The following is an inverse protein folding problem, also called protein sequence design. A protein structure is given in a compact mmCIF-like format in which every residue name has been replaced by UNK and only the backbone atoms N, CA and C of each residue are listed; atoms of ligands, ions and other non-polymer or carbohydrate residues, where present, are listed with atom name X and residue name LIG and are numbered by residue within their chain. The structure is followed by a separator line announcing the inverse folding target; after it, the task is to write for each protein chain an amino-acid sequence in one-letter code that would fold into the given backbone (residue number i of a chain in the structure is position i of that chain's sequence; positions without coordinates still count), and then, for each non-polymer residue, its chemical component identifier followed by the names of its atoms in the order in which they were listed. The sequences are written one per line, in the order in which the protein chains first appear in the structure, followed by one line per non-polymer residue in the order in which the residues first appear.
data_IF_870350022234
#
_entry.id   IF_870350022234
#
_cell.length_a   1.000
_cell.length_b   1.000
_cell.length_c   1.000
_cell.angle_alpha   90.00
_cell.angle_beta   90.00
_cell.angle_gamma   90.00
#
_symmetry.space_group_name_H-M   'P 1'
#
loop_
_entity.id
_entity.type
_entity.pdbx_description
1 polymer ?
#
# COMPACT_ATOMS: atom_id res chain seq x y z
N UNK A 1 1.59 61.00 39.82
CA UNK A 1 1.18 61.29 38.62
C UNK A 1 1.96 59.75 38.00
N UNK A 2 1.01 58.24 38.45
CA UNK A 2 1.49 57.36 38.00
C UNK A 2 0.52 56.78 37.67
N UNK A 3 0.66 56.53 35.99
CA UNK A 3 0.12 55.90 34.80
C UNK A 3 0.30 54.31 34.83
N UNK A 4 -1.10 53.53 35.12
CA UNK A 4 -1.65 52.61 35.00
C UNK A 4 -1.72 52.35 33.42
N UNK A 5 -0.83 50.99 33.00
CA UNK A 5 -1.19 50.97 31.76
C UNK A 5 -1.55 49.22 31.85
N UNK A 6 -3.06 49.20 31.11
CA UNK A 6 -3.36 47.74 30.60
C UNK A 6 -3.00 47.23 29.78
N UNK A 7 -2.32 46.16 30.05
CA UNK A 7 -1.88 45.46 28.68
C UNK A 7 -3.25 44.78 28.00
N UNK A 8 -4.29 44.24 27.22
CA UNK A 8 -5.00 43.52 26.88
C UNK A 8 -4.12 42.29 25.68
N UNK A 9 -3.86 41.42 26.37
CA UNK A 9 -3.85 40.04 25.62
C UNK A 9 -4.59 39.21 25.11
N UNK A 10 -4.36 39.50 23.57
CA UNK A 10 -5.21 38.63 22.80
C UNK A 10 -5.02 37.40 22.09
N UNK A 11 -5.74 36.38 22.95
CA UNK A 11 -5.22 34.69 22.79
C UNK A 11 -5.99 34.60 21.60
N UNK A 12 -4.57 34.09 20.07
CA UNK A 12 -5.42 34.03 19.22
C UNK A 12 -5.74 32.05 19.53
N UNK A 13 -6.73 31.71 19.45
CA UNK A 13 -6.90 30.13 19.32
C UNK A 13 -6.46 29.84 17.64
N UNK A 14 -5.08 29.05 17.97
CA UNK A 14 -4.57 28.34 16.79
C UNK A 14 -5.42 26.74 16.78
N UNK A 15 -6.95 26.90 15.71
CA UNK A 15 -7.34 25.46 15.65
C UNK A 15 -6.66 24.97 14.44
N UNK A 16 -5.58 23.62 15.17
CA UNK A 16 -4.73 22.96 14.83
C UNK A 16 -5.74 22.05 13.98
N UNK A 17 -5.58 21.77 12.85
CA UNK A 17 -6.53 20.78 12.48
C UNK A 17 -5.42 19.73 12.22
N UNK A 18 -5.87 18.40 13.14
CA UNK A 18 -5.50 17.84 13.38
C UNK A 18 -6.14 16.59 12.29
N UNK A 19 -4.77 16.16 11.66
CA UNK A 19 -5.18 15.11 10.17
C UNK A 19 -5.42 14.00 11.31
N UNK A 20 -7.12 13.25 11.04
CA UNK A 20 -7.03 12.23 11.93
C UNK A 20 -6.12 11.30 11.19
N UNK A 21 -5.85 10.10 12.45
CA UNK A 21 -4.24 9.23 12.08
C UNK A 21 -5.21 8.16 11.16
N UNK A 22 -5.14 7.25 10.25
CA UNK A 22 -5.97 6.01 9.90
C UNK A 22 -5.79 5.25 10.66
N UNK A 23 -6.83 4.77 11.11
CA UNK A 23 -7.57 3.57 12.27
C UNK A 23 -6.66 2.21 11.68
N UNK A 24 -6.47 1.47 12.60
CA UNK A 24 -5.79 0.14 12.25
C UNK A 24 -7.15 -0.93 12.41
N UNK A 25 -8.71 -0.22 12.81
CA UNK A 25 -9.59 -0.89 12.72
C UNK A 25 -10.40 -1.79 11.15
N UNK A 26 -9.92 -0.47 10.58
CA UNK A 26 -10.15 -0.81 8.95
C UNK A 26 -8.85 -1.37 8.09
N UNK A 27 -9.49 -2.61 7.97
CA UNK A 27 -8.15 -3.12 6.85
C UNK A 27 -9.13 -3.32 5.45
N UNK A 28 -8.53 -2.98 4.50
CA UNK A 28 -8.72 -3.59 2.61
C UNK A 28 -7.89 -2.66 1.81
N UNK A 29 -7.92 -2.99 0.39
CA UNK A 29 -6.92 -2.79 -0.35
C UNK A 29 -6.20 -1.02 -0.40
N UNK A 30 -5.08 -1.12 0.13
CA UNK A 30 -4.91 0.39 0.38
C UNK A 30 -4.13 0.95 -1.12
N UNK A 31 -4.08 0.52 -1.92
CA UNK A 31 -4.10 0.57 -3.37
C UNK A 31 -5.37 1.20 -3.81
N UNK A 32 -6.50 0.54 -3.83
CA UNK A 32 -7.47 1.06 -4.40
C UNK A 32 -8.31 -0.28 -5.14
N UNK A 33 -9.31 -0.07 -6.12
CA UNK A 33 -10.07 -0.54 -6.43
C UNK A 33 -10.45 -0.59 -8.09
N UNK A 34 -10.91 -1.28 -8.73
CA UNK A 34 -11.09 -0.89 -10.05
C UNK A 34 -13.08 -0.67 -10.29
N UNK A 35 -13.12 0.46 -11.14
CA UNK A 35 -15.10 1.02 -10.97
C UNK A 35 -16.14 -0.11 -10.51
N UNK A 36 -15.42 -1.59 -11.64
CA UNK A 36 -17.16 -2.19 -11.62
C UNK A 36 -16.77 -3.51 -10.96
N UNK A 37 -15.49 -3.34 -9.66
CA UNK A 37 -15.16 -4.59 -9.16
C UNK A 37 -16.04 -5.04 -8.10
N UNK A 38 -15.87 -6.00 -6.97
CA UNK A 38 -16.02 -5.46 -6.13
C UNK A 38 -15.44 -4.96 -4.69
N UNK A 39 -15.73 -4.29 -3.96
CA UNK A 39 -14.88 -3.52 -2.82
C UNK A 39 -15.23 -3.71 -1.58
N UNK A 40 -14.89 -4.51 -0.80
CA UNK A 40 -14.92 -4.39 1.17
C UNK A 40 -13.72 -4.00 1.23
N UNK A 41 -14.20 -4.01 2.93
CA UNK A 41 -13.19 -3.42 3.86
C UNK A 41 -13.85 -4.46 5.14
N UNK A 42 -12.72 -5.03 5.67
CA UNK A 42 -13.24 -5.62 6.68
C UNK A 42 -12.63 -4.89 8.56
N UNK A 43 -13.91 -4.61 9.34
CA UNK A 43 -13.79 -4.06 10.00
C UNK A 43 -13.92 -4.42 11.17
N UNK A 44 -12.84 -4.84 11.84
CA UNK A 44 -12.12 -5.24 13.39
C UNK A 44 -12.48 -4.84 14.63
N UNK A 45 -12.99 -5.99 15.04
CA UNK A 45 -13.21 -5.29 16.60
C UNK A 45 -14.27 -4.06 16.53
N UNK A 46 -15.21 -3.74 16.00
CA UNK A 46 -16.06 -3.05 16.19
C UNK A 46 -17.81 -3.32 16.87
N UNK A 47 -18.28 -2.06 17.66
CA UNK A 47 -19.75 -2.40 17.93
C UNK A 47 -20.51 -1.33 16.85
N UNK A 48 -19.89 -1.06 15.60
CA UNK A 48 -20.63 0.19 14.94
C UNK A 48 -21.35 -1.11 13.88
N UNK A 49 -22.87 -0.36 13.45
CA UNK A 49 -23.26 -0.86 12.83
C UNK A 49 -23.26 0.26 10.93
N UNK A 50 -22.77 0.76 10.90
CA UNK A 50 -22.55 1.45 9.64
C UNK A 50 -21.42 2.60 9.47
N UNK A 51 -20.69 2.57 7.85
CA UNK A 51 -20.51 3.59 7.72
C UNK A 51 -20.66 3.93 6.34
N UNK A 52 -19.18 4.44 5.88
CA UNK A 52 -19.54 5.70 5.21
C UNK A 52 -18.17 5.95 4.10
N UNK A 53 -18.74 6.33 3.21
CA UNK A 53 -17.48 6.36 1.65
C UNK A 53 -17.62 7.96 1.56
N UNK A 54 -16.31 8.94 2.02
CA UNK A 54 -15.99 10.19 1.68
C UNK A 54 -15.28 10.34 0.47
N UNK A 55 -15.65 11.54 0.28
CA UNK A 55 -15.02 12.16 -0.62
C UNK A 55 -13.61 13.18 -0.35
N UNK A 56 -12.66 13.20 -1.16
CA UNK A 56 -11.35 14.38 -0.76
C UNK A 56 -12.04 15.48 -0.04
N UNK A 57 -13.21 16.03 -0.48
CA UNK A 57 -13.80 17.48 0.16
C UNK A 57 -14.24 16.72 2.07
N UNK A 58 -14.41 15.67 2.14
CA UNK A 58 -14.86 15.01 3.61
C UNK A 58 -16.35 14.51 3.49
N UNK A 59 -17.10 15.02 2.31
CA UNK A 59 -18.79 14.77 1.83
C UNK A 59 -18.87 13.27 2.32
N UNK A 60 -19.61 12.46 2.87
CA UNK A 60 -20.43 11.67 2.55
C UNK A 60 -20.84 11.40 1.44
N UNK A 61 -20.33 10.58 0.61
CA UNK A 61 -21.24 10.06 -0.93
C UNK A 61 -21.86 8.88 -1.05
N UNK A 62 -21.80 8.18 0.00
CA UNK A 62 -22.43 6.70 0.45
C UNK A 62 -22.37 6.36 1.48
N UNK A 63 -23.12 5.98 2.12
CA UNK A 63 -23.61 5.23 3.49
C UNK A 63 -24.19 3.12 3.50
N UNK A 64 -23.40 2.82 4.27
CA UNK A 64 -24.12 1.26 3.98
C UNK A 64 -23.84 0.88 5.60
N UNK A 65 -24.83 -0.37 5.47
CA UNK A 65 -24.80 -1.11 6.21
C UNK A 65 -23.76 -2.21 6.99
N UNK A 66 -23.01 -2.15 8.03
CA UNK A 66 -22.07 -2.93 8.33
C UNK A 66 -22.84 -4.78 8.26
N UNK A 67 -22.84 -5.77 7.30
CA UNK A 67 -22.62 -7.20 7.55
C UNK A 67 -22.25 -7.74 9.31
N UNK A 68 -23.65 -8.78 9.17
CA UNK A 68 -23.18 -9.58 10.55
C UNK A 68 -22.19 -9.94 10.92
N UNK A 69 -21.62 -9.80 12.55
CA UNK A 69 -19.99 -9.75 13.23
C UNK A 69 -20.34 -11.40 12.47
N UNK A 70 -18.47 -11.90 12.22
CA UNK A 70 -17.98 -12.95 12.37
C UNK A 70 -16.94 -12.80 12.99
N UNK A 71 -16.65 -14.07 13.33
CA UNK A 71 -15.46 -14.42 13.86
C UNK A 71 -14.51 -15.06 13.49
N UNK A 72 -13.11 -14.36 13.17
CA UNK A 72 -12.00 -14.62 12.01
C UNK A 72 -11.09 -15.91 13.24
N UNK A 73 -11.66 -17.26 13.41
CA UNK A 73 -10.83 -18.03 14.12
C UNK A 73 -9.38 -18.23 14.12
N UNK A 74 -8.45 -18.27 13.20
CA UNK A 74 -6.86 -17.63 13.04
C UNK A 74 -6.69 -16.89 13.55
N UNK A 75 -7.17 -15.34 14.13
CA UNK A 75 -6.76 -14.74 14.60
C UNK A 75 -7.48 -14.32 15.93
N UNK A 76 -8.62 -15.14 16.18
CA UNK A 76 -9.27 -14.70 17.28
C UNK A 76 -10.63 -13.53 17.14
N UNK A 77 -10.71 -12.48 16.18
CA UNK A 77 -10.42 -11.00 16.06
C UNK A 77 -12.17 -11.59 15.38
N UNK A 78 -12.94 -10.66 16.17
CA UNK A 78 -14.51 -9.95 15.10
C UNK A 78 -14.34 -9.42 14.50
N UNK A 79 -14.93 -9.71 13.21
CA UNK A 79 -15.02 -8.68 11.95
C UNK A 79 -16.02 -8.68 11.32
N UNK A 80 -16.74 -7.56 10.61
CA UNK A 80 -17.49 -6.64 10.10
C UNK A 80 -17.16 -6.30 9.11
N UNK A 81 -18.26 -7.24 7.68
CA UNK A 81 -17.75 -6.69 6.46
C UNK A 81 -18.13 -5.16 6.08
N UNK A 82 -17.88 -4.36 5.57
CA UNK A 82 -18.56 -2.89 5.19
C UNK A 82 -17.86 -3.31 3.00
N UNK A 83 -19.55 -3.23 2.71
CA UNK A 83 -19.49 -3.97 1.11
C UNK A 83 -20.07 -2.11 0.46
N UNK A 84 -19.09 -1.84 -0.54
CA UNK A 84 -19.63 -0.33 -1.04
C UNK A 84 -18.64 -0.81 -2.75
N UNK A 85 -19.07 -1.69 -3.18
CA UNK A 85 -19.05 -2.24 -4.48
C UNK A 85 -20.08 -1.38 -5.76
N UNK A 86 -20.91 -0.52 -5.08
CA UNK A 86 -22.07 0.26 -5.49
C UNK A 86 -21.42 1.61 -6.29
N UNK A 87 -20.23 2.29 -5.62
CA UNK A 87 -19.39 2.88 -5.38
C UNK A 87 -18.07 2.75 -6.66
N UNK A 88 -18.78 3.25 -8.20
CA UNK A 88 -18.36 3.00 -8.78
C UNK A 88 -17.44 4.32 -9.74
N UNK A 89 -18.06 5.35 -9.36
CA UNK A 89 -17.40 6.65 -10.03
C UNK A 89 -15.83 6.96 -9.59
N UNK A 90 -14.92 7.11 -10.65
CA UNK A 90 -13.29 7.47 -10.35
C UNK A 90 -13.32 8.45 -9.19
N UNK A 91 -12.37 8.05 -9.16
CA UNK A 91 -11.60 9.60 -7.70
C UNK A 91 -11.05 8.59 -6.05
N UNK A 92 -10.63 9.61 -5.28
CA UNK A 92 -10.09 9.56 -4.32
C UNK A 92 -11.22 9.58 -2.87
N UNK A 93 -11.41 8.49 -2.64
CA UNK A 93 -11.95 8.11 -1.46
C UNK A 93 -11.78 7.77 0.05
N UNK A 94 -11.96 7.78 1.27
CA UNK A 94 -11.81 7.58 2.32
C UNK A 94 -12.95 6.70 3.12
N UNK A 95 -13.00 5.57 3.80
CA UNK A 95 -13.99 4.62 4.72
C UNK A 95 -13.89 5.18 5.78
N UNK A 96 -15.13 5.47 6.22
CA UNK A 96 -15.19 6.33 7.64
C UNK A 96 -15.87 5.66 8.72
N UNK A 97 -15.41 5.01 9.66
CA UNK A 97 -16.66 4.52 10.50
C UNK A 97 -16.75 5.14 11.97
N UNK A 98 -17.91 5.69 12.51
CA UNK A 98 -17.96 6.31 13.29
C UNK A 98 -17.93 5.64 14.37
N UNK A 99 -16.81 6.46 15.34
CA UNK A 99 -15.84 6.11 16.64
C UNK A 99 -14.65 5.49 16.69
N UNK A 100 -14.72 4.50 15.08
CA UNK A 100 -13.74 3.93 14.74
C UNK A 100 -12.33 4.54 14.07
N UNK A 101 -12.66 5.53 13.53
CA UNK A 101 -11.71 6.46 12.57
C UNK A 101 -11.93 6.35 10.90
N UNK A 102 -11.04 6.79 10.01
CA UNK A 102 -10.86 6.50 9.05
C UNK A 102 -10.15 5.96 8.37
N UNK A 103 -10.07 5.08 7.15
CA UNK A 103 -9.67 4.28 6.57
C UNK A 103 -7.50 5.56 6.24
N UNK A 104 -6.89 4.85 5.42
CA UNK A 104 -6.32 5.65 4.46
C UNK A 104 -7.01 5.66 3.13
N UNK A 105 -6.72 6.71 2.36
CA UNK A 105 -7.25 6.81 1.29
C UNK A 105 -7.01 6.02 0.46
N UNK A 106 -7.59 5.67 -0.50
CA UNK A 106 -8.20 5.05 -1.55
C UNK A 106 -8.60 5.15 -2.67
N UNK A 107 -7.67 4.30 -4.07
CA UNK A 107 -8.48 5.06 -5.14
C UNK A 107 -9.87 4.58 -5.87
N UNK A 108 -10.13 4.97 -6.80
CA UNK A 108 -11.29 4.02 -7.86
C UNK A 108 -10.79 4.73 -9.16
N UNK A 109 -10.13 3.68 -9.79
CA UNK A 109 -9.75 4.53 -11.33
C UNK A 109 -9.61 2.63 -11.83
N UNK A 110 -9.47 2.79 -13.42
CA UNK A 110 -9.48 1.53 -14.37
C UNK A 110 -7.69 1.23 -14.21
N UNK A 111 -7.17 2.31 -13.89
CA UNK A 111 -5.44 2.18 -13.59
C UNK A 111 -4.84 2.15 -12.62
N UNK A 112 -5.47 1.57 -11.50
CA UNK A 112 -5.00 1.29 -9.99
C UNK A 112 -4.10 0.80 -10.03
N UNK A 113 -4.04 -0.54 -10.80
CA UNK A 113 -2.97 -0.86 -10.62
C UNK A 113 -1.59 -1.22 -11.13
N UNK A 114 -1.52 -0.11 -12.10
CA UNK A 114 -0.68 0.33 -13.39
C UNK A 114 0.50 0.60 -12.29
N UNK A 115 0.94 1.17 -11.75
CA UNK A 115 2.00 1.66 -10.84
C UNK A 115 2.40 0.14 -9.58
N UNK A 116 1.72 -0.57 -9.51
CA UNK A 116 1.88 -2.16 -8.35
C UNK A 116 2.51 -2.60 -9.75
N UNK A 117 2.14 -2.81 -10.54
CA UNK A 117 1.88 -3.94 -11.98
C UNK A 117 4.10 -3.68 -12.34
N UNK A 118 3.69 -2.00 -12.88
CA UNK A 118 5.80 -1.75 -13.44
C UNK A 118 6.34 -1.86 -12.03
N UNK A 119 6.53 -2.21 -10.47
CA UNK A 119 7.06 -1.99 -9.55
C UNK A 119 6.95 -3.39 -9.46
N UNK A 120 6.36 -4.62 -9.90
CA UNK A 120 6.72 -6.06 -9.81
C UNK A 120 7.38 -5.89 -10.75
N UNK A 121 7.27 -6.01 -11.93
CA UNK A 121 7.81 -6.17 -13.34
C UNK A 121 9.41 -5.16 -13.12
N UNK A 122 9.28 -4.20 -12.53
CA UNK A 122 10.73 -3.32 -12.32
C UNK A 122 11.39 -4.32 -11.30
N UNK A 123 10.80 -5.13 -10.07
CA UNK A 123 11.66 -6.22 -9.41
C UNK A 123 13.00 -6.72 -10.34
N UNK A 124 11.96 -7.26 -10.69
CA UNK A 124 12.75 -8.45 -12.12
C UNK A 124 14.08 -8.15 -12.50
N UNK A 125 13.95 -6.72 -13.05
CA UNK A 125 15.52 -5.55 -13.47
C UNK A 125 16.57 -5.39 -12.62
N UNK A 126 16.06 -5.10 -10.71
CA UNK A 126 16.90 -4.95 -9.77
C UNK A 126 17.32 -6.08 -9.17
N UNK A 127 16.74 -7.45 -9.83
CA UNK A 127 17.44 -8.88 -9.87
C UNK A 127 18.34 -9.22 -10.53
N UNK A 128 18.58 -8.74 -11.43
CA UNK A 128 19.67 -9.05 -13.26
C UNK A 128 20.75 -9.29 -12.00
N UNK A 129 21.69 -10.32 -12.59
CA UNK A 129 23.07 -10.68 -12.35
C UNK A 129 23.87 -10.76 -13.47
N UNK A 130 24.88 -10.75 -13.32
CA UNK A 130 25.61 -10.06 -14.67
C UNK A 130 26.23 -9.09 -15.35
N UNK A 131 24.79 -7.88 -14.91
CA UNK A 131 24.70 -6.77 -15.86
C UNK A 131 24.72 -5.29 -14.50
N UNK A 132 24.99 -4.21 -15.19
CA UNK A 132 24.78 -3.07 -14.33
C UNK A 132 23.59 -2.69 -14.36
N UNK A 133 22.92 -2.04 -13.66
CA UNK A 133 21.87 -1.32 -13.42
C UNK A 133 21.94 -0.30 -13.23
N UNK A 134 21.23 0.81 -14.63
CA UNK A 134 22.07 2.15 -14.47
C UNK A 134 20.91 2.95 -14.09
N UNK A 135 21.48 4.07 -13.32
CA UNK A 135 20.98 5.28 -13.43
C UNK A 135 19.52 5.62 -13.38
N UNK A 136 19.26 5.64 -14.74
CA UNK A 136 18.17 6.35 -15.69
C UNK A 136 16.77 4.95 -15.09
N UNK A 137 16.79 3.85 -15.05
CA UNK A 137 16.27 2.82 -14.36
C UNK A 137 16.11 2.25 -13.31
N UNK A 138 17.72 2.65 -12.15
CA UNK A 138 17.61 2.06 -10.75
C UNK A 138 17.37 3.30 -10.47
N UNK A 139 17.75 4.34 -10.37
CA UNK A 139 17.71 5.28 -9.71
C UNK A 139 18.87 5.23 -8.49
N UNK A 140 18.38 5.63 -7.56
CA UNK A 140 18.89 5.29 -5.87
C UNK A 140 19.91 4.16 -6.06
N UNK A 141 19.48 3.00 -6.66
CA UNK A 141 19.37 1.32 -6.55
C UNK A 141 20.43 1.01 -7.62
N UNK A 142 20.85 2.18 -8.55
CA UNK A 142 21.83 1.93 -9.77
C UNK A 142 23.19 0.71 -9.13
N UNK A 143 23.65 0.23 -9.58
CA UNK A 143 24.89 -0.51 -9.22
C UNK A 143 25.37 -0.90 -10.22
N UNK A 144 26.85 -0.99 -10.54
CA UNK A 144 27.51 -1.98 -11.29
C UNK A 144 27.30 -3.23 -11.60
N UNK A 145 27.68 -4.17 -12.53
CA UNK A 145 27.80 -5.63 -12.63
C UNK A 145 28.05 -6.10 -11.63
N UNK A 146 27.83 -7.37 -10.94
CA UNK A 146 28.10 -8.05 -10.29
C UNK A 146 28.02 -9.50 -10.57
N UNK A 147 28.60 -10.42 -10.10
CA UNK A 147 28.69 -11.75 -10.58
C UNK A 147 28.44 -12.39 -11.89
N UNK A 148 29.52 -12.12 -12.65
CA UNK A 148 29.69 -12.12 -14.57
C UNK A 148 29.33 -13.20 -14.30
N UNK A 149 29.31 -14.35 -13.84
CA UNK A 149 29.12 -16.17 -14.35
C UNK A 149 29.70 -16.42 -15.76
N UNK A 150 30.95 -15.55 -16.02
CA UNK A 150 32.15 -16.09 -17.13
C UNK A 150 32.96 -17.46 -16.75
N UNK A 151 33.09 -17.06 -15.22
CA UNK A 151 33.71 -18.71 -14.98
C UNK A 151 33.10 -19.03 -13.55
N UNK A 152 32.46 -19.88 -14.11
CA UNK A 152 31.42 -21.06 -13.40
C UNK A 152 32.38 -22.27 -13.32
N UNK A 153 32.15 -23.23 -12.10
CA UNK A 153 32.86 -24.63 -12.41
C UNK A 153 32.05 -25.63 -12.47
N UNK A 154 31.88 -26.75 -12.97
CA UNK A 154 31.36 -27.79 -13.24
C UNK A 154 31.80 -28.47 -11.78
N UNK A 155 30.74 -28.48 -10.86
CA UNK A 155 30.56 -29.81 -10.12
C UNK A 155 30.91 -31.00 -10.51
N UNK A 156 31.06 -32.17 -9.58
CA UNK A 156 31.29 -33.34 -9.98
C UNK A 156 29.82 -34.01 -10.09
N UNK A 157 28.65 -33.37 -9.01
CA UNK A 157 27.07 -33.62 -9.36
C UNK A 157 26.75 -33.05 -10.53
N UNK A 158 26.99 -32.51 -11.62
CA UNK A 158 26.96 -31.83 -12.78
C UNK A 158 27.89 -32.40 -13.66
N UNK A 159 28.51 -33.08 -14.04
CA UNK A 159 29.47 -33.63 -14.90
C UNK A 159 28.88 -35.00 -15.57
N UNK A 160 29.12 -34.58 -17.12
CA UNK A 160 28.29 -35.79 -17.72
C UNK A 160 29.51 -35.48 -19.21
N UNK A 161 28.70 -36.63 -19.95
CA UNK A 161 29.73 -36.98 -21.15
C UNK A 161 29.97 -35.94 -21.99
N UNK A 162 29.99 -34.77 -22.11
CA UNK A 162 30.35 -33.45 -22.91
C UNK A 162 31.25 -32.55 -22.32
N UNK A 163 30.52 -32.00 -20.77
CA UNK A 163 31.23 -31.39 -19.59
C UNK A 163 31.88 -32.20 -18.21
N UNK A 164 32.97 -32.04 -18.13
CA UNK A 164 33.63 -33.06 -16.92
C UNK A 164 33.93 -32.16 -15.16
N UNK A 165 33.76 -32.90 -14.29
CA UNK A 165 33.88 -31.94 -13.18
C UNK A 165 35.70 -31.15 -13.01
N UNK A 166 35.05 -30.15 -13.03
CA UNK A 166 35.94 -28.83 -12.84
C UNK A 166 36.35 -27.89 -14.21
N UNK A 167 35.42 -28.22 -15.01
CA UNK A 167 35.39 -27.72 -16.19
C UNK A 167 34.69 -26.20 -16.05
N UNK A 168 35.44 -25.37 -16.66
CA UNK A 168 34.99 -23.56 -16.73
C UNK A 168 34.11 -23.31 -17.70
N UNK A 169 32.97 -22.89 -17.65
CA UNK A 169 31.82 -22.91 -18.46
C UNK A 169 31.78 -20.84 -18.16
N UNK A 170 31.37 -20.24 -19.16
CA UNK A 170 30.18 -19.26 -18.77
C UNK A 170 28.77 -19.55 -19.24
N UNK A 171 28.05 -18.83 -18.08
CA UNK A 171 26.79 -18.81 -17.72
C UNK A 171 26.54 -17.85 -17.43
N UNK A 172 26.58 -16.09 -17.97
CA UNK A 172 26.39 -14.62 -17.39
C UNK A 172 25.03 -14.77 -17.76
N UNK A 173 24.28 -13.73 -16.85
CA UNK A 173 22.23 -13.42 -16.67
C UNK A 173 22.04 -14.70 -15.61
N UNK A 174 20.28 -14.17 -15.62
CA UNK A 174 19.75 -14.59 -14.82
C UNK A 174 19.10 -15.19 -15.58
#
# INVERSE_FOLDING_TARGET
MKLFLFFILMSITHTVAHSQEPTTHIRMNQIGFLPLTQKIAAIVNTDATTFYIQNELGESIYSGVLENEATWALSGESVKIADFTTVTHPGTYTLMVPQYGTSHPFIIHDTVFNEINNAIVKAFYFNRASTELLPKHAGKHARKAGHSDTKVIILPSAAGPLRKAGDIISAPKG
#
